data_IF_240862215749
#
_entry.id   IF_240862215749
#
_cell.length_a   1.000
_cell.length_b   1.000
_cell.length_c   1.000
_cell.angle_alpha   90.00
_cell.angle_beta   90.00
_cell.angle_gamma   90.00
#
_symmetry.space_group_name_H-M   'P 1'
#
loop_
_entity.id
_entity.type
_entity.pdbx_description
1 polymer ?
#
# COMPACT_ATOMS: atom_id res chain seq x y z
N UNK A 1 0.98 61.27 -40.14
CA UNK A 1 0.82 59.43 -39.85
C UNK A 1 1.06 59.73 -38.44
N UNK A 2 0.42 59.71 -37.63
CA UNK A 2 0.10 59.25 -35.97
C UNK A 2 1.00 57.70 -35.90
N UNK A 3 2.00 57.78 -35.44
CA UNK A 3 2.64 56.49 -35.38
C UNK A 3 2.00 56.11 -34.01
N UNK A 4 1.26 55.09 -34.31
CA UNK A 4 1.09 54.61 -32.86
C UNK A 4 2.29 54.30 -31.81
N UNK A 5 2.63 54.71 -30.78
CA UNK A 5 3.86 55.23 -30.26
C UNK A 5 4.14 54.47 -28.67
N UNK A 6 3.58 53.14 -29.31
CA UNK A 6 3.46 51.60 -28.46
C UNK A 6 3.97 50.37 -29.44
N UNK A 7 3.91 50.71 -30.85
CA UNK A 7 4.57 49.33 -31.86
C UNK A 7 5.66 49.46 -31.84
N UNK A 8 6.88 48.39 -31.54
CA UNK A 8 8.04 48.37 -31.27
C UNK A 8 8.70 48.59 -33.18
N UNK A 9 7.51 47.83 -33.86
CA UNK A 9 8.21 47.45 -35.62
C UNK A 9 7.94 49.12 -35.72
N UNK A 10 7.24 49.98 -35.90
CA UNK A 10 7.01 51.36 -35.68
C UNK A 10 8.30 52.32 -34.96
N UNK A 11 8.25 51.90 -33.72
CA UNK A 11 9.50 52.81 -33.58
C UNK A 11 11.10 52.24 -33.92
N UNK A 12 11.00 51.47 -34.61
CA UNK A 12 12.08 50.41 -35.24
C UNK A 12 12.57 51.18 -36.79
N UNK A 13 11.52 51.59 -37.34
CA UNK A 13 11.41 52.07 -38.17
C UNK A 13 11.82 53.52 -38.68
N UNK A 14 11.32 54.17 -37.21
CA UNK A 14 11.40 55.46 -36.72
C UNK A 14 13.11 55.96 -36.43
N UNK A 15 13.65 55.02 -35.91
CA UNK A 15 14.67 54.47 -35.75
C UNK A 15 16.05 54.49 -37.11
N UNK A 16 15.39 54.07 -37.64
CA UNK A 16 15.84 53.69 -38.91
C UNK A 16 15.84 54.89 -40.35
N UNK A 17 14.70 55.74 -39.97
CA UNK A 17 14.56 56.85 -40.69
C UNK A 17 15.70 58.35 -39.92
N UNK A 18 15.31 58.36 -38.82
CA UNK A 18 16.13 59.26 -38.20
C UNK A 18 17.48 59.02 -38.40
N UNK A 19 18.38 58.19 -38.51
CA UNK A 19 19.30 57.78 -38.73
C UNK A 19 20.05 58.16 -40.35
N UNK A 20 19.21 57.18 -41.23
CA UNK A 20 19.59 58.02 -42.24
C UNK A 20 19.09 59.68 -42.59
N UNK A 21 18.53 60.38 -41.84
CA UNK A 21 18.49 61.66 -41.77
C UNK A 21 19.80 62.10 -41.59
N UNK A 22 20.34 61.65 -40.56
CA UNK A 22 21.56 62.12 -39.53
C UNK A 22 22.76 61.96 -40.67
N UNK A 23 22.79 60.57 -41.37
CA UNK A 23 23.88 60.49 -42.66
C UNK A 23 23.95 61.39 -44.00
N UNK A 24 22.48 61.81 -44.04
CA UNK A 24 22.41 62.59 -45.32
C UNK A 24 22.80 64.35 -45.02
N UNK A 25 22.22 64.39 -43.59
CA UNK A 25 22.84 66.01 -42.91
C UNK A 25 24.23 65.76 -43.14
N UNK A 26 24.87 64.59 -42.42
CA UNK A 26 26.09 64.86 -42.10
C UNK A 26 26.99 64.82 -43.46
N UNK A 27 26.88 64.18 -44.60
CA UNK A 27 27.25 63.78 -46.27
C UNK A 27 26.80 65.61 -46.84
N UNK A 28 26.08 66.31 -45.97
CA UNK A 28 26.07 67.66 -46.83
C UNK A 28 26.83 68.99 -45.67
N UNK A 29 27.09 68.33 -44.77
CA UNK A 29 27.88 69.02 -44.07
C UNK A 29 27.39 70.31 -42.88
N UNK A 30 25.93 69.99 -43.15
CA UNK A 30 24.95 70.43 -41.65
C UNK A 30 24.85 69.48 -40.59
N UNK A 31 25.97 70.25 -39.81
CA UNK A 31 25.96 69.80 -38.29
C UNK A 31 25.29 69.67 -37.44
N UNK A 32 24.21 70.50 -37.46
CA UNK A 32 23.51 70.99 -36.32
C UNK A 32 22.22 70.01 -36.72
N UNK A 33 21.75 69.82 -37.97
CA UNK A 33 20.86 69.02 -38.47
C UNK A 33 20.99 67.93 -37.95
N UNK A 34 22.53 67.15 -38.40
CA UNK A 34 22.88 65.98 -38.18
C UNK A 34 23.04 65.81 -36.32
N UNK A 35 22.70 66.25 -35.69
CA UNK A 35 23.46 66.37 -33.99
C UNK A 35 21.39 66.43 -33.65
N UNK A 36 20.49 67.29 -33.97
CA UNK A 36 19.08 66.92 -33.67
C UNK A 36 18.61 65.50 -34.29
N UNK A 37 19.37 64.91 -35.37
CA UNK A 37 18.71 63.81 -35.62
C UNK A 37 18.90 62.79 -35.21
N UNK A 38 20.49 62.64 -34.68
CA UNK A 38 21.21 62.02 -33.44
C UNK A 38 20.51 61.79 -31.96
N UNK A 39 20.53 62.57 -31.55
CA UNK A 39 19.83 63.16 -30.17
C UNK A 39 18.45 62.36 -30.03
N UNK A 40 17.52 62.71 -31.37
CA UNK A 40 16.22 61.77 -31.60
C UNK A 40 16.29 60.35 -31.75
N UNK A 41 17.54 60.31 -32.59
CA UNK A 41 17.33 58.38 -32.99
C UNK A 41 17.79 57.78 -31.58
N UNK A 42 18.70 58.44 -30.70
CA UNK A 42 18.90 57.69 -29.70
C UNK A 42 18.14 57.95 -28.67
N UNK A 43 17.15 58.77 -28.09
CA UNK A 43 15.70 58.74 -27.63
C UNK A 43 14.49 57.85 -28.26
N UNK A 44 14.64 57.93 -29.53
CA UNK A 44 13.96 56.53 -29.99
C UNK A 44 14.54 55.16 -29.91
N UNK A 45 16.30 54.78 -30.09
CA UNK A 45 16.38 53.43 -29.29
C UNK A 45 16.17 53.11 -27.94
N UNK A 46 16.61 53.99 -27.56
CA UNK A 46 16.12 53.77 -25.26
C UNK A 46 14.45 53.03 -25.56
N UNK A 47 13.43 54.24 -26.18
CA UNK A 47 12.42 54.09 -26.36
C UNK A 47 12.23 52.21 -27.22
N UNK A 48 12.90 52.04 -27.79
CA UNK A 48 12.76 50.29 -28.52
C UNK A 48 13.14 49.51 -27.86
N UNK A 49 14.01 49.83 -26.83
CA UNK A 49 14.61 48.85 -26.17
C UNK A 49 13.68 48.61 -24.76
N UNK A 50 12.75 49.87 -24.27
CA UNK A 50 11.75 49.84 -23.52
C UNK A 50 10.98 48.92 -23.76
N UNK A 51 10.41 48.97 -24.95
CA UNK A 51 9.20 48.08 -25.20
C UNK A 51 9.40 46.66 -25.72
N UNK A 52 10.95 46.41 -26.14
CA UNK A 52 11.70 45.30 -26.29
C UNK A 52 11.24 44.44 -24.91
N UNK A 53 12.15 45.16 -23.71
CA UNK A 53 12.06 44.40 -22.73
C UNK A 53 10.51 44.08 -22.14
N UNK A 54 9.66 44.89 -22.36
CA UNK A 54 8.09 44.85 -21.44
C UNK A 54 7.89 43.67 -22.61
N UNK A 55 7.68 43.33 -24.00
CA UNK A 55 7.48 42.43 -24.86
C UNK A 55 7.89 40.96 -24.18
N UNK A 56 9.31 41.25 -23.97
CA UNK A 56 10.04 40.14 -23.59
C UNK A 56 9.81 39.78 -22.27
N UNK A 57 9.00 40.65 -21.28
CA UNK A 57 8.77 40.06 -19.76
C UNK A 57 7.35 39.61 -20.06
N UNK A 58 6.34 40.10 -21.06
CA UNK A 58 5.15 39.68 -20.92
C UNK A 58 5.29 37.74 -21.92
N UNK A 59 6.03 37.59 -22.33
CA UNK A 59 5.88 36.36 -22.86
C UNK A 59 7.03 35.37 -21.96
N UNK A 60 7.66 35.71 -21.16
CA UNK A 60 8.31 35.29 -20.17
C UNK A 60 6.92 35.35 -19.01
N UNK A 61 6.52 36.04 -18.81
CA UNK A 61 5.08 35.70 -17.98
C UNK A 61 3.62 34.39 -18.73
N UNK A 62 3.76 34.71 -19.60
CA UNK A 62 3.33 33.62 -20.64
C UNK A 62 3.85 32.13 -20.48
N UNK A 63 4.86 32.24 -21.10
CA UNK A 63 5.52 30.99 -20.89
C UNK A 63 5.58 30.00 -19.33
N UNK A 64 5.57 30.95 -18.29
CA UNK A 64 5.35 30.29 -17.45
C UNK A 64 3.80 29.77 -16.79
N UNK A 65 2.89 30.53 -17.12
CA UNK A 65 1.36 30.43 -16.80
C UNK A 65 1.21 29.02 -17.54
N UNK A 66 1.93 29.29 -18.78
CA UNK A 66 1.50 27.90 -19.61
C UNK A 66 2.11 26.57 -18.97
N UNK A 67 3.32 26.95 -18.31
CA UNK A 67 4.19 25.74 -17.91
C UNK A 67 3.32 25.24 -16.46
N UNK A 68 3.04 26.39 -15.68
CA UNK A 68 1.82 25.82 -14.29
C UNK A 68 0.56 24.80 -14.36
N UNK A 69 -0.03 25.91 -15.97
CA UNK A 69 -1.43 25.21 -15.95
C UNK A 69 -1.07 23.99 -17.12
N UNK A 70 0.28 23.58 -17.47
CA UNK A 70 0.17 21.98 -17.93
C UNK A 70 0.98 21.19 -16.76
N UNK A 71 1.48 21.55 -15.92
CA UNK A 71 1.88 20.91 -14.85
C UNK A 71 0.02 20.32 -13.68
N UNK A 72 -0.53 21.74 -13.53
CA UNK A 72 -1.64 21.16 -12.63
C UNK A 72 -2.37 20.12 -13.39
N UNK A 73 -2.37 20.03 -15.02
CA UNK A 73 -3.32 19.42 -15.51
C UNK A 73 -2.34 17.64 -14.83
N UNK A 74 -1.29 17.96 -14.82
CA UNK A 74 -0.91 16.34 -14.75
C UNK A 74 -1.11 16.21 -13.63
N UNK A 75 -0.49 16.79 -12.78
CA UNK A 75 -1.26 16.76 -11.20
C UNK A 75 -2.55 16.05 -10.92
N UNK A 76 -3.82 17.05 -11.74
CA UNK A 76 -4.84 16.51 -11.18
C UNK A 76 -5.19 14.94 -12.07
N UNK A 77 -4.61 15.13 -12.90
CA UNK A 77 -4.07 13.56 -14.28
C UNK A 77 -3.47 12.57 -12.97
N UNK A 78 -2.64 12.87 -12.36
CA UNK A 78 -1.77 12.01 -11.28
C UNK A 78 -2.63 11.63 -10.27
N UNK A 79 -3.27 12.33 -9.62
CA UNK A 79 -4.12 12.18 -8.70
C UNK A 79 -5.40 11.32 -8.91
N UNK A 80 -6.23 11.89 -10.15
CA UNK A 80 -7.22 10.58 -10.72
C UNK A 80 -6.90 9.76 -10.94
N UNK A 81 -6.36 9.39 -11.45
CA UNK A 81 -5.64 7.73 -11.87
C UNK A 81 -4.85 7.12 -10.90
N UNK A 82 -4.59 7.98 -9.29
CA UNK A 82 -3.93 6.95 -8.43
C UNK A 82 -5.48 6.83 -6.99
N UNK A 83 -6.46 7.60 -7.45
CA UNK A 83 -7.86 7.40 -6.36
C UNK A 83 -8.02 5.86 -7.42
N UNK A 84 -9.01 5.76 -8.93
CA UNK A 84 -8.95 4.95 -9.12
C UNK A 84 -8.11 3.42 -9.24
N UNK A 85 -6.80 4.07 -8.82
CA UNK A 85 -6.26 2.33 -8.62
C UNK A 85 -6.16 2.10 -7.23
N UNK A 86 -6.65 2.95 -6.38
CA UNK A 86 -6.89 2.83 -4.97
C UNK A 86 -8.08 2.22 -4.53
N UNK A 87 -9.31 2.76 -5.39
CA UNK A 87 -10.43 2.18 -5.59
C UNK A 87 -10.56 0.71 -5.98
N UNK A 88 -10.16 0.38 -7.56
CA UNK A 88 -10.15 -0.79 -7.74
C UNK A 88 -9.56 -1.74 -6.81
N UNK A 89 -8.35 -1.46 -5.77
CA UNK A 89 -7.91 -2.37 -5.22
C UNK A 89 -8.54 -2.58 -3.85
N UNK A 90 -9.00 -1.65 -3.61
CA UNK A 90 -10.31 -1.77 -2.09
C UNK A 90 -11.00 -2.51 -2.42
N UNK A 91 -12.21 -2.57 -3.59
CA UNK A 91 -13.35 -3.43 -4.33
C UNK A 91 -12.42 -4.63 -4.35
N UNK A 92 -11.19 -5.20 -5.28
CA UNK A 92 -10.89 -6.31 -5.21
C UNK A 92 -10.47 -7.05 -3.68
N UNK A 93 -10.21 -6.05 -2.96
CA UNK A 93 -9.55 -6.66 -1.64
C UNK A 93 -11.18 -7.11 -0.40
N UNK A 94 -12.00 -5.85 -0.76
CA UNK A 94 -13.38 -6.14 -0.65
C UNK A 94 -14.12 -8.12 -0.91
N UNK A 95 -13.73 -8.08 -2.17
CA UNK A 95 -14.51 -9.25 -2.60
C UNK A 95 -13.37 -10.38 -2.25
N UNK A 96 -12.08 -10.26 -2.19
CA UNK A 96 -11.62 -11.34 -1.66
C UNK A 96 -11.43 -12.04 -0.09
N UNK A 97 -12.12 -10.42 0.81
CA UNK A 97 -12.26 -11.05 1.99
C UNK A 97 -13.97 -12.02 1.87
N UNK A 98 -15.05 -11.46 0.99
CA UNK A 98 -15.66 -11.80 1.22
C UNK A 98 -16.32 -13.31 0.40
N UNK A 99 -15.56 -13.76 -0.72
CA UNK A 99 -15.26 -14.92 -0.66
C UNK A 99 -14.44 -15.79 -0.07
N UNK A 100 -13.61 -15.32 0.65
CA UNK A 100 -12.80 -15.78 1.94
C UNK A 100 -14.15 -16.46 2.67
N UNK A 101 -15.50 -15.44 3.41
CA UNK A 101 -16.07 -15.26 4.36
C UNK A 101 -16.76 -16.58 4.17
N UNK A 102 -17.20 -16.68 2.57
CA UNK A 102 -18.72 -17.60 1.87
C UNK A 102 -17.84 -19.17 1.83
N UNK A 103 -16.31 -19.16 1.65
CA UNK A 103 -16.44 -20.15 1.78
C UNK A 103 -15.81 -20.88 3.14
N UNK A 104 -15.72 -19.87 4.14
CA UNK A 104 -15.66 -20.55 5.88
C UNK A 104 -16.91 -20.60 6.18
N UNK A 105 -18.06 -20.40 5.48
CA UNK A 105 -19.21 -20.47 5.59
C UNK A 105 -19.55 -21.76 4.85
N UNK A 106 -19.34 -22.31 3.86
CA UNK A 106 -19.71 -23.43 3.16
C UNK A 106 -18.87 -24.50 3.88
N UNK A 107 -17.61 -24.37 4.41
CA UNK A 107 -16.77 -25.61 5.04
C UNK A 107 -17.57 -25.48 6.25
N UNK A 108 -17.98 -24.78 7.12
CA UNK A 108 -18.41 -24.62 8.41
C UNK A 108 -20.01 -25.60 7.93
N UNK A 109 -20.98 -25.54 7.21
CA UNK A 109 -21.91 -26.09 6.87
C UNK A 109 -21.85 -27.27 6.67
N UNK A 110 -20.51 -27.80 5.78
CA UNK A 110 -20.07 -29.01 5.33
C UNK A 110 -19.54 -29.73 6.76
N UNK A 111 -18.82 -29.26 7.30
CA UNK A 111 -18.54 -29.46 8.90
C UNK A 111 -19.71 -30.04 9.57
N UNK A 112 -20.72 -29.54 9.60
CA UNK A 112 -21.78 -29.97 10.61
C UNK A 112 -22.91 -31.04 10.02
N UNK A 113 -22.41 -30.93 8.33
CA UNK A 113 -23.41 -32.09 7.63
C UNK A 113 -22.89 -33.19 7.99
N UNK A 114 -21.44 -33.27 7.71
CA UNK A 114 -20.86 -34.70 7.67
C UNK A 114 -20.97 -35.26 9.69
N UNK A 115 -21.20 -34.06 10.56
CA UNK A 115 -21.35 -34.86 11.71
C UNK A 115 -22.55 -35.31 12.34
N UNK A 116 -23.38 -34.55 10.79
CA UNK A 116 -24.84 -35.22 11.36
C UNK A 116 -25.50 -36.39 10.90
N UNK A 117 -24.62 -36.90 9.92
CA UNK A 117 -24.60 -37.63 8.86
C UNK A 117 -23.40 -38.81 9.97
N UNK A 118 -22.58 -38.62 10.40
CA UNK A 118 -22.37 -39.57 11.25
C UNK A 118 -22.75 -39.91 12.54
N UNK A 119 -24.11 -38.86 12.97
CA UNK A 119 -24.60 -39.19 13.88
C UNK A 119 -25.90 -40.06 13.66
N UNK A 120 -26.23 -39.98 12.27
CA UNK A 120 -27.44 -40.95 12.22
C UNK A 120 -27.05 -42.59 12.11
N UNK A 121 -25.30 -42.62 11.38
CA UNK A 121 -24.96 -43.52 11.49
C UNK A 121 -24.49 -44.24 12.83
N UNK A 122 -24.04 -43.24 13.65
CA UNK A 122 -23.16 -44.52 15.28
C UNK A 122 -24.94 -43.99 16.28
N UNK A 123 -25.65 -43.87 16.12
CA UNK A 123 -27.14 -44.28 16.70
C UNK A 123 -27.06 -45.68 17.00
N UNK A 124 -26.52 -46.43 15.81
CA UNK A 124 -27.14 -47.75 16.08
C UNK A 124 -25.46 -48.88 16.85
N UNK A 125 -24.78 -47.69 17.46
CA UNK A 125 -23.06 -48.74 17.98
C UNK A 125 -22.66 -48.34 19.02
N UNK A 126 -23.80 -47.70 20.07
CA UNK A 126 -22.97 -47.60 21.35
C UNK A 126 -22.93 -48.99 21.97
N UNK A 127 -21.59 -49.36 22.29
CA UNK A 127 -20.55 -50.34 22.75
C UNK A 127 -21.14 -50.69 24.25
N UNK A 128 -22.42 -51.36 24.22
CA UNK A 128 -22.78 -51.58 25.69
C UNK A 128 -21.79 -51.88 26.80
N UNK A 129 -21.50 -51.33 28.33
CA UNK A 129 -20.80 -51.57 28.80
C UNK A 129 -21.17 -53.18 29.13
N UNK A 130 -19.71 -53.11 29.69
CA UNK A 130 -19.84 -54.66 30.54
C UNK A 130 -20.61 -54.81 31.75
N UNK A 131 -20.95 -54.17 32.43
CA UNK A 131 -21.69 -54.14 33.59
C UNK A 131 -23.63 -54.52 33.30
N UNK A 132 -23.50 -53.79 31.73
CA UNK A 132 -24.87 -53.63 31.21
C UNK A 132 -25.29 -55.02 30.77
N UNK A 133 -24.27 -55.65 30.08
CA UNK A 133 -24.41 -56.99 29.33
C UNK A 133 -24.25 -58.22 29.85
N UNK A 134 -23.57 -58.18 31.43
CA UNK A 134 -23.68 -58.78 32.72
C UNK A 134 -25.39 -58.81 32.98
N UNK A 135 -25.40 -57.38 33.08
CA UNK A 135 -27.38 -57.48 33.77
C UNK A 135 -28.12 -58.05 33.06
N UNK A 136 -28.16 -57.70 32.01
CA UNK A 136 -28.90 -58.62 30.50
C UNK A 136 -28.56 -59.85 31.03
N UNK A 137 -27.95 -60.71 30.81
CA UNK A 137 -27.62 -62.14 30.83
C UNK A 137 -28.54 -62.48 32.33
N UNK A 138 -27.79 -62.04 33.39
CA UNK A 138 -28.64 -62.14 34.82
C UNK A 138 -30.07 -61.87 34.48
N UNK A 139 -31.12 -61.21 33.64
CA UNK A 139 -31.84 -61.28 33.37
C UNK A 139 -32.71 -61.99 32.59
N UNK A 140 -32.38 -62.65 31.13
CA UNK A 140 -31.85 -63.60 30.72
C UNK A 140 -32.19 -64.84 31.49
N UNK A 141 -31.53 -64.92 32.84
CA UNK A 141 -31.17 -66.34 33.62
C UNK A 141 -32.44 -66.45 34.58
N UNK A 142 -32.94 -65.38 34.97
CA UNK A 142 -33.90 -65.04 35.79
C UNK A 142 -35.39 -65.43 35.25
N UNK A 143 -35.20 -65.11 33.71
CA UNK A 143 -36.35 -65.06 33.43
C UNK A 143 -36.61 -67.06 32.91
N UNK A 144 -35.45 -67.61 32.47
CA UNK A 144 -34.95 -69.13 32.14
C UNK A 144 -35.82 -69.95 33.49
N UNK A 145 -35.26 -69.24 34.60
CA UNK A 145 -35.82 -69.71 36.24
C UNK A 145 -37.17 -69.58 36.12
N UNK A 146 -38.22 -68.44 35.88
CA UNK A 146 -39.36 -68.21 36.31
C UNK A 146 -39.41 -67.51 37.34
N UNK A 147 -38.27 -66.49 37.58
CA UNK A 147 -38.58 -65.72 38.72
C UNK A 147 -38.76 -64.39 38.10
N UNK A 148 -39.89 -64.38 37.88
CA UNK A 148 -40.35 -63.11 37.12
C UNK A 148 -40.08 -61.74 37.89
N UNK A 149 -40.45 -61.59 38.96
CA UNK A 149 -40.29 -60.58 40.03
C UNK A 149 -38.40 -59.63 40.20
N UNK A 150 -37.50 -60.97 40.35
CA UNK A 150 -36.32 -60.33 40.29
C UNK A 150 -36.32 -59.84 38.66
N UNK A 151 -36.66 -60.75 37.53
CA UNK A 151 -36.22 -60.11 36.06
C UNK A 151 -37.13 -58.64 36.18
N UNK A 152 -37.96 -58.40 36.48
CA UNK A 152 -38.53 -56.76 36.69
C UNK A 152 -37.71 -55.83 37.22
N UNK A 153 -37.08 -56.20 38.33
CA UNK A 153 -35.98 -55.12 39.09
C UNK A 153 -35.32 -55.48 38.27
N UNK A 154 -34.07 -56.36 37.80
CA UNK A 154 -33.16 -56.51 37.03
C UNK A 154 -33.57 -55.43 35.16
N UNK A 155 -34.83 -55.33 34.86
CA UNK A 155 -35.10 -54.65 33.98
C UNK A 155 -35.04 -52.93 33.75
N UNK A 156 -35.80 -53.14 35.41
CA UNK A 156 -35.53 -51.71 35.99
C UNK A 156 -33.99 -50.94 35.90
N UNK A 157 -33.24 -51.90 36.60
CA UNK A 157 -31.82 -51.41 36.35
C UNK A 157 -31.29 -51.00 35.29
N UNK A 158 -30.82 -52.17 34.39
CA UNK A 158 -30.69 -51.78 32.88
C UNK A 158 -31.33 -50.82 32.24
N UNK A 159 -32.20 -50.26 32.15
CA UNK A 159 -33.22 -49.10 32.00
C UNK A 159 -32.44 -47.69 32.39
N UNK A 160 -31.95 -48.17 33.58
CA UNK A 160 -31.22 -46.88 34.46
C UNK A 160 -29.87 -46.87 33.72
N UNK A 161 -29.45 -48.18 33.73
CA UNK A 161 -27.91 -47.84 33.19
C UNK A 161 -27.65 -47.60 31.51
N UNK A 162 -28.70 -47.92 31.16
CA UNK A 162 -28.67 -47.27 29.60
C UNK A 162 -29.07 -46.09 29.70
N UNK A 163 -30.01 -45.42 30.19
CA UNK A 163 -30.10 -44.21 30.42
C UNK A 163 -28.70 -43.17 30.63
N UNK A 164 -27.99 -43.57 31.37
CA UNK A 164 -26.80 -43.09 32.23
C UNK A 164 -26.33 -43.15 30.94
N UNK A 165 -25.69 -44.33 30.15
CA UNK A 165 -24.58 -44.51 29.15
C UNK A 165 -25.07 -43.51 27.86
N UNK A 166 -26.30 -43.34 27.80
CA UNK A 166 -26.93 -42.57 26.55
C UNK A 166 -26.46 -41.73 26.62
N UNK A 167 -26.91 -41.30 27.63
CA UNK A 167 -26.79 -39.44 28.88
C UNK A 167 -25.22 -39.07 28.47
N UNK A 168 -24.41 -40.00 29.08
CA UNK A 168 -22.59 -39.95 28.81
C UNK A 168 -22.28 -39.84 27.60
N UNK A 169 -22.82 -40.63 26.64
CA UNK A 169 -22.36 -41.22 25.43
C UNK A 169 -22.44 -39.31 24.31
N UNK A 170 -23.72 -38.69 24.87
CA UNK A 170 -24.42 -37.92 23.87
C UNK A 170 -23.69 -36.51 24.81
N UNK A 171 -23.43 -36.56 25.87
CA UNK A 171 -22.58 -35.61 26.08
C UNK A 171 -20.60 -35.45 25.76
N UNK A 172 -20.82 -36.36 26.04
CA UNK A 172 -19.09 -36.32 25.25
C UNK A 172 -18.91 -36.29 23.81
N UNK A 173 -20.12 -36.43 22.99
CA UNK A 173 -20.58 -36.44 21.61
C UNK A 173 -20.52 -34.71 21.57
N UNK A 174 -21.24 -34.20 22.48
CA UNK A 174 -21.44 -32.35 22.03
C UNK A 174 -20.21 -31.97 22.42
N UNK A 175 -19.42 -32.39 23.54
CA UNK A 175 -18.08 -31.73 23.92
C UNK A 175 -17.24 -31.81 22.62
N UNK A 176 -17.17 -32.85 21.76
CA UNK A 176 -16.50 -33.50 20.91
C UNK A 176 -16.95 -32.54 19.74
N UNK A 177 -18.07 -32.23 19.11
CA UNK A 177 -18.50 -31.40 18.51
C UNK A 177 -17.92 -29.77 18.74
N UNK A 178 -18.49 -29.32 19.90
CA UNK A 178 -18.30 -27.93 20.64
C UNK A 178 -16.69 -27.62 19.99
N UNK A 179 -15.73 -28.60 20.75
CA UNK A 179 -14.42 -28.05 20.27
C UNK A 179 -13.88 -28.35 19.15
N UNK A 180 -14.41 -29.02 18.30
CA UNK A 180 -14.42 -29.05 17.02
C UNK A 180 -14.42 -28.18 16.16
N UNK A 181 -15.59 -27.48 16.28
CA UNK A 181 -15.87 -25.88 15.92
C UNK A 181 -15.27 -24.99 16.10
N UNK A 182 -14.30 -24.80 17.55
CA UNK A 182 -13.91 -23.63 18.16
C UNK A 182 -12.53 -23.70 17.06
N UNK A 183 -12.59 -25.35 17.28
CA UNK A 183 -10.72 -25.17 16.43
C UNK A 183 -11.16 -24.62 14.59
N UNK A 184 -12.44 -25.36 14.35
CA UNK A 184 -12.84 -24.61 13.17
C UNK A 184 -12.76 -23.36 12.84
N UNK A 185 -13.43 -22.50 13.87
CA UNK A 185 -13.49 -20.53 14.30
C UNK A 185 -12.17 -20.54 14.47
N UNK A 186 -11.04 -20.79 15.22
CA UNK A 186 -9.82 -20.02 15.24
C UNK A 186 -9.13 -20.34 14.23
N UNK A 187 -9.18 -21.29 13.54
CA UNK A 187 -8.61 -21.34 12.00
C UNK A 187 -9.25 -20.28 10.67
N UNK A 188 -10.23 -20.29 10.91
CA UNK A 188 -11.26 -18.91 9.92
C UNK A 188 -10.47 -17.71 10.16
N UNK A 189 -10.48 -17.18 11.70
CA UNK A 189 -10.12 -16.29 12.30
C UNK A 189 -8.33 -16.07 12.34
N UNK A 190 -7.97 -16.66 11.86
CA UNK A 190 -6.45 -16.76 12.00
C UNK A 190 -5.86 -16.70 10.34
N UNK A 191 -7.09 -17.28 9.56
CA UNK A 191 -6.76 -17.31 8.28
C UNK A 191 -7.56 -15.42 7.60
N UNK A 192 -8.66 -15.16 8.09
CA UNK A 192 -9.17 -13.57 7.79
C UNK A 192 -8.18 -12.70 8.39
N UNK A 193 -7.94 -12.73 9.80
CA UNK A 193 -6.69 -11.78 9.86
C UNK A 193 -5.17 -12.21 9.12
N UNK A 194 -4.70 -13.13 8.82
CA UNK A 194 -3.67 -12.94 7.92
C UNK A 194 -3.90 -12.26 6.35
N UNK A 195 -5.06 -12.56 6.00
CA UNK A 195 -5.22 -11.90 5.08
C UNK A 195 -5.47 -9.82 4.66
N UNK A 196 -6.23 -9.62 6.14
CA UNK A 196 -6.37 -8.53 6.32
C UNK A 196 -4.75 -7.63 6.71
N UNK A 197 -4.07 -8.54 7.35
CA UNK A 197 -2.65 -7.92 7.49
C UNK A 197 -2.24 -8.09 6.06
N UNK A 198 -2.12 -8.81 5.13
CA UNK A 198 -1.54 -8.96 3.68
C UNK A 198 -2.51 -7.17 3.39
N UNK A 199 -3.62 -7.40 3.31
CA UNK A 199 -4.47 -5.96 2.52
C UNK A 199 -3.88 -4.73 3.13
N UNK A 200 -3.59 -5.04 4.24
CA UNK A 200 -3.28 -3.09 4.77
C UNK A 200 -1.65 -3.19 4.74
N UNK A 201 -0.95 -4.18 4.41
CA UNK A 201 0.31 -3.71 4.33
C UNK A 201 0.31 -3.04 2.82
N UNK A 202 -0.68 -4.07 1.49
CA UNK A 202 -0.08 -3.59 0.10
C UNK A 202 -1.05 -2.68 0.24
N UNK A 203 -2.09 -1.87 1.14
CA UNK A 203 -2.36 -0.19 0.88
C UNK A 203 -0.91 0.33 1.28
N UNK A 204 -0.58 0.00 2.38
CA UNK A 204 0.40 1.15 3.07
C UNK A 204 1.35 1.00 2.00
N UNK A 205 1.91 0.06 1.22
CA UNK A 205 2.65 -0.30 0.08
C UNK A 205 2.52 0.94 -0.92
N UNK A 206 1.08 0.89 -1.42
CA UNK A 206 0.62 1.59 -2.49
C UNK A 206 0.29 2.72 -2.23
N UNK A 207 0.28 3.34 -0.80
CA UNK A 207 0.66 5.15 -0.23
C UNK A 207 1.61 5.44 -0.37
N UNK A 208 2.63 4.67 -0.21
CA UNK A 208 4.75 4.99 -0.21
C UNK A 208 4.77 5.27 -1.61
N UNK A 209 4.08 4.22 -2.73
CA UNK A 209 4.42 4.20 -4.03
C UNK A 209 4.29 5.05 -4.62
N UNK A 210 2.65 6.05 -4.35
CA UNK A 210 2.02 7.15 -4.74
C UNK A 210 2.78 8.78 -3.91
N UNK A 211 3.09 8.37 -2.80
CA UNK A 211 3.92 9.70 -2.26
C UNK A 211 5.09 9.88 -2.99
N UNK A 212 5.94 8.53 -3.41
CA UNK A 212 7.30 8.72 -3.91
C UNK A 212 6.93 9.28 -5.42
N UNK A 213 5.90 9.15 -6.23
CA UNK A 213 5.96 9.18 -7.56
C UNK A 213 5.28 10.63 -7.80
N UNK A 214 4.92 11.01 -6.48
CA UNK A 214 4.27 12.21 -6.46
C UNK A 214 5.45 13.21 -6.39
N UNK A 215 6.76 13.05 -5.28
CA UNK A 215 7.92 13.55 -4.69
C UNK A 215 8.32 13.36 -6.38
N UNK A 216 8.38 12.32 -7.17
CA UNK A 216 9.12 12.51 -8.62
C UNK A 216 8.36 13.56 -9.33
N UNK A 217 7.65 13.66 -9.77
CA UNK A 217 6.74 14.89 -10.32
C UNK A 217 6.83 16.59 -10.06
N UNK A 218 6.44 16.43 -8.60
CA UNK A 218 7.66 17.80 -7.96
C UNK A 218 8.86 17.75 -8.65
N UNK A 219 9.80 17.17 -8.15
CA UNK A 219 10.92 17.32 -8.45
C UNK A 219 11.28 17.85 -10.12
N UNK A 220 10.32 17.04 -10.97
CA UNK A 220 10.79 17.36 -12.36
C UNK A 220 9.72 18.34 -12.91
N UNK A 221 9.05 19.47 -12.08
CA UNK A 221 8.11 20.25 -12.25
C UNK A 221 9.53 21.57 -11.75
N UNK A 222 9.71 21.58 -10.83
CA UNK A 222 11.09 22.09 -10.49
C UNK A 222 12.33 22.17 -11.29
N UNK A 223 12.42 21.14 -11.73
CA UNK A 223 13.87 21.17 -12.90
C UNK A 223 13.23 21.90 -13.96
N UNK A 224 12.04 22.06 -14.61
CA UNK A 224 11.32 22.45 -15.60
C UNK A 224 11.29 23.93 -15.63
N UNK A 225 10.69 24.53 -14.15
CA UNK A 225 11.24 26.39 -13.55
C UNK A 225 12.07 26.54 -13.71
N UNK A 226 13.38 25.86 -13.10
CA UNK A 226 14.51 26.70 -13.15
C UNK A 226 15.24 26.58 -14.20
N UNK A 227 14.95 25.91 -15.02
CA UNK A 227 15.54 25.43 -16.32
C UNK A 227 14.87 26.67 -17.18
N UNK A 228 13.34 27.14 -17.09
CA UNK A 228 13.01 28.07 -17.84
C UNK A 228 13.17 30.06 -17.27
N UNK A 229 13.10 29.56 -15.79
CA UNK A 229 13.72 30.73 -15.17
C UNK A 229 15.56 30.86 -15.56
N UNK A 230 16.60 30.08 -15.91
CA UNK A 230 17.97 30.14 -16.88
C UNK A 230 17.55 30.30 -18.38
N UNK A 231 16.49 30.23 -18.82
CA UNK A 231 16.67 30.62 -20.21
C UNK A 231 15.83 32.24 -20.32
N UNK A 232 14.79 32.35 -19.53
CA UNK A 232 14.84 33.72 -19.21
C UNK A 232 15.75 34.53 -18.81
N UNK A 233 16.65 34.35 -17.86
CA UNK A 233 17.59 35.11 -17.31
C UNK A 233 18.30 35.67 -18.56
N UNK A 234 19.06 34.29 -19.73
CA UNK A 234 20.03 34.54 -20.64
C UNK A 234 19.50 35.38 -21.72
N UNK A 235 18.23 35.48 -21.83
CA UNK A 235 17.09 36.08 -23.16
C UNK A 235 17.00 37.33 -22.49
N UNK A 236 17.19 37.46 -21.35
CA UNK A 236 16.97 39.04 -20.58
C UNK A 236 18.76 39.93 -20.80
N UNK A 237 19.73 38.99 -20.31
CA UNK A 237 21.28 39.37 -20.71
C UNK A 237 21.44 39.75 -22.07
N UNK A 238 21.06 38.94 -23.07
CA UNK A 238 21.05 39.23 -24.55
C UNK A 238 21.06 40.35 -24.86
N UNK A 239 19.54 40.86 -24.34
CA UNK A 239 18.98 42.12 -25.08
C UNK A 239 19.41 42.93 -24.34
N UNK A 240 19.85 43.00 -22.81
CA UNK A 240 20.52 44.22 -22.84
C UNK A 240 21.93 44.33 -23.16
N UNK A 241 22.72 43.25 -24.13
CA UNK A 241 24.07 43.59 -24.32
C UNK A 241 24.32 43.97 -25.76
N UNK A 242 22.41 44.18 -26.20
CA UNK A 242 22.78 44.61 -27.93
C UNK A 242 23.62 45.85 -27.75
N UNK A 243 24.08 46.19 -26.81
CA UNK A 243 24.74 47.80 -26.99
C UNK A 243 26.26 47.74 -27.96
N UNK A 244 26.81 48.67 -28.81
CA UNK A 244 27.63 48.34 -29.02
C UNK A 244 29.17 48.33 -28.58
N UNK A 245 29.81 46.64 -29.12
CA UNK A 245 30.80 46.50 -28.31
C UNK A 245 31.70 47.76 -27.85
N UNK A 246 32.12 47.89 -26.54
CA UNK A 246 33.08 48.89 -26.33
C UNK A 246 34.15 47.98 -26.52
N UNK A 247 35.27 48.56 -27.17
CA UNK A 247 36.62 48.24 -27.91
C UNK A 247 37.58 47.76 -26.91
N UNK A 248 37.06 46.81 -25.93
CA UNK A 248 37.82 46.39 -24.85
C UNK A 248 38.97 45.35 -25.14
N UNK A 249 39.74 46.16 -25.92
CA UNK A 249 41.24 45.66 -26.63
C UNK A 249 42.09 45.09 -25.12
N UNK A 250 41.49 43.36 -25.05
CA UNK A 250 42.20 43.02 -23.34
C UNK A 250 42.62 41.81 -23.59
N UNK A 251 43.61 41.61 -23.89
CA UNK A 251 44.59 40.27 -24.27
C UNK A 251 44.63 39.25 -22.65
N UNK A 252 43.81 38.20 -22.42
CA UNK A 252 43.88 37.98 -21.13
C UNK A 252 43.81 36.02 -21.86
N UNK A 253 44.76 35.64 -22.34
CA UNK A 253 45.26 34.36 -22.25
C UNK A 253 45.07 33.65 -20.85
N UNK A 254 44.49 32.70 -21.09
CA UNK A 254 44.26 32.47 -19.30
C UNK A 254 43.63 30.92 -19.45
N UNK A 255 44.49 29.78 -19.49
CA UNK A 255 43.82 28.48 -19.38
C UNK A 255 42.92 28.29 -18.07
N UNK A 256 41.86 27.65 -18.86
CA UNK A 256 40.67 27.04 -17.94
C UNK A 256 40.28 25.60 -18.33
N UNK A 257 40.89 24.80 -17.40
CA UNK A 257 40.82 23.54 -17.30
C UNK A 257 39.37 23.04 -17.67
N UNK A 258 38.89 22.25 -18.37
CA UNK A 258 37.64 22.05 -18.55
C UNK A 258 36.89 21.33 -17.35
N UNK A 259 35.78 20.68 -16.17
CA UNK A 259 35.67 20.22 -15.47
C UNK A 259 35.01 18.95 -16.61
N UNK A 260 35.70 17.57 -16.19
CA UNK A 260 35.10 17.00 -16.90
C UNK A 260 33.72 15.95 -15.80
N UNK A 261 32.79 16.32 -16.41
CA UNK A 261 31.39 16.21 -15.74
C UNK A 261 31.06 14.46 -15.83
N UNK A 262 32.00 13.54 -15.41
CA UNK A 262 31.17 12.25 -15.19
C UNK A 262 29.90 11.96 -14.90
N UNK A 263 29.45 12.10 -15.99
CA UNK A 263 28.17 11.14 -16.05
C UNK A 263 28.00 9.72 -15.14
N UNK A 264 27.95 10.06 -14.23
CA UNK A 264 27.90 8.94 -13.31
C UNK A 264 26.30 8.60 -13.09
N UNK A 265 25.83 7.53 -13.88
CA UNK A 265 24.79 6.52 -13.94
C UNK A 265 23.90 7.15 -12.51
N UNK A 266 22.67 7.71 -12.54
CA UNK A 266 21.48 7.04 -12.32
C UNK A 266 20.88 6.42 -13.57
N UNK A 267 20.80 4.69 -13.86
CA UNK A 267 20.36 3.95 -14.67
C UNK A 267 18.88 4.16 -14.69
N UNK A 268 18.37 5.27 -15.53
CA UNK A 268 16.98 4.58 -16.75
C UNK A 268 17.20 3.85 -17.02
N UNK A 269 16.54 2.79 -16.57
CA UNK A 269 16.03 1.01 -16.84
C UNK A 269 14.99 1.15 -17.43
N UNK A 270 14.27 1.33 -18.41
CA UNK A 270 12.96 0.98 -18.59
C UNK A 270 12.75 -0.60 -18.78
N UNK A 271 12.49 -1.02 -17.78
CA UNK A 271 11.61 -2.18 -17.39
C UNK A 271 10.37 -2.70 -17.50
N UNK A 272 10.06 -2.64 -19.12
CA UNK A 272 8.48 -3.02 -19.41
C UNK A 272 9.03 -4.15 -20.26
N UNK A 273 8.99 -5.60 -19.09
CA UNK A 273 8.84 -6.86 -20.08
C UNK A 273 8.42 -7.65 -18.54
N UNK A 274 6.99 -8.06 -19.14
CA UNK A 274 6.58 -8.99 -18.00
C UNK A 274 6.73 -10.26 -17.51
N UNK A 275 6.50 -10.92 -16.39
CA UNK A 275 6.12 -12.30 -16.44
C UNK A 275 4.71 -12.77 -16.99
N UNK A 276 4.48 -12.72 -18.38
CA UNK A 276 2.99 -13.95 -18.32
C UNK A 276 4.09 -15.17 -17.53
N UNK A 277 3.51 -15.73 -17.04
CA UNK A 277 3.20 -17.20 -16.69
C UNK A 277 1.72 -17.60 -16.52
N UNK A 278 1.03 -18.47 -17.48
CA UNK A 278 0.45 -19.15 -17.38
C UNK A 278 0.21 -20.25 -16.28
N UNK A 279 0.13 -20.51 -14.99
CA UNK A 279 -0.08 -21.50 -14.45
C UNK A 279 -1.65 -22.20 -14.15
N UNK A 280 -1.92 -22.85 -15.22
CA UNK A 280 -2.87 -23.87 -15.64
C UNK A 280 -2.48 -24.69 -14.55
N UNK A 281 -3.40 -25.91 -13.93
CA UNK A 281 -3.25 -26.76 -13.49
C UNK A 281 -3.56 -28.60 -14.26
N UNK A 282 -4.33 -29.43 -13.84
CA UNK A 282 -3.98 -30.30 -12.86
C UNK A 282 -3.17 -32.28 -13.12
N UNK A 283 -3.16 -32.80 -12.03
CA UNK A 283 -3.42 -33.98 -11.73
C UNK A 283 -2.17 -35.39 -12.54
N UNK A 284 -2.13 -35.96 -11.40
CA UNK A 284 -1.34 -37.58 -11.75
C UNK A 284 -0.64 -37.93 -10.25
N UNK A 285 -1.64 -38.78 -10.22
CA UNK A 285 -1.39 -39.88 -9.34
C UNK A 285 -0.17 -40.98 -9.57
N UNK A 286 0.58 -41.20 -8.48
CA UNK A 286 1.02 -42.46 -8.44
C UNK A 286 1.34 -42.96 -7.08
N UNK A 287 1.35 -44.04 -6.47
CA UNK A 287 0.93 -44.86 -5.10
C UNK A 287 2.37 -45.54 -5.55
N UNK A 288 2.41 -46.16 -4.19
CA UNK A 288 3.97 -46.78 -3.30
C UNK A 288 4.84 -46.10 -3.47
N UNK A 289 5.66 -46.33 -1.58
CA UNK A 289 5.44 -47.87 -1.08
C UNK A 289 6.13 -47.71 0.49
N UNK A 290 5.39 -48.66 1.01
CA UNK A 290 5.96 -49.02 2.51
C UNK A 290 7.32 -48.70 2.62
N UNK A 291 7.98 -48.58 3.92
CA UNK A 291 8.95 -49.40 5.06
C UNK A 291 8.57 -49.19 6.15
N UNK A 292 8.73 -50.23 7.02
CA UNK A 292 9.17 -50.09 8.84
C UNK A 292 10.45 -50.06 8.80
N UNK A 293 10.83 -49.29 10.06
CA UNK A 293 12.45 -49.16 10.36
C UNK A 293 12.83 -49.24 11.31
N UNK A 294 12.13 -49.59 12.41
CA UNK A 294 12.65 -50.47 14.18
C UNK A 294 13.80 -50.46 13.91
N UNK A 295 15.25 -49.06 15.01
CA UNK A 295 16.04 -48.78 15.05
C UNK A 295 16.56 -48.61 16.68
N UNK A 296 16.19 -49.60 17.17
CA UNK A 296 17.28 -49.72 18.63
C UNK A 296 18.54 -49.68 18.33
N UNK A 297 19.38 -48.63 19.20
CA UNK A 297 20.95 -49.11 18.47
C UNK A 297 21.40 -48.42 20.40
N UNK A 298 21.80 -49.21 21.47
CA UNK A 298 22.64 -48.44 22.38
C UNK A 298 24.11 -48.35 21.83
N UNK A 299 24.49 -48.06 22.78
CA UNK A 299 26.31 -48.20 22.74
C UNK A 299 26.72 -46.73 21.74
N UNK A 300 27.65 -46.50 21.80
CA UNK A 300 28.95 -46.39 23.34
C UNK A 300 29.73 -44.81 23.06
N UNK A 301 30.29 -44.40 24.01
CA UNK A 301 31.18 -44.01 24.61
C UNK A 301 32.40 -43.39 23.96
N UNK A 302 33.20 -42.54 23.70
CA UNK A 302 34.03 -41.77 23.90
C UNK A 302 34.44 -40.05 23.29
N UNK A 303 34.43 -39.14 24.40
CA UNK A 303 35.46 -38.65 24.75
C UNK A 303 35.89 -37.74 24.21
N UNK A 304 36.24 -36.99 24.84
CA UNK A 304 37.51 -35.58 24.81
C UNK A 304 37.39 -34.31 23.89
N UNK A 305 37.38 -33.17 24.93
CA UNK A 305 38.31 -31.90 23.93
C UNK A 305 37.20 -30.81 23.91
N UNK A 306 37.02 -29.85 24.21
CA UNK A 306 37.89 -28.59 24.94
C UNK A 306 36.98 -27.23 25.46
N UNK A 307 37.77 -26.79 26.06
CA UNK A 307 37.38 -25.41 26.27
C UNK A 307 37.16 -24.30 25.65
N UNK A 308 35.97 -23.51 26.13
CA UNK A 308 35.57 -22.32 25.30
C UNK A 308 34.05 -21.40 26.66
N UNK A 309 34.92 -21.36 27.69
CA UNK A 309 33.54 -20.82 28.21
C UNK A 309 33.60 -18.70 28.11
N UNK A 310 33.22 -18.37 27.49
CA UNK A 310 32.98 -17.00 27.22
C UNK A 310 31.44 -16.61 28.19
N UNK A 311 31.82 -15.94 29.18
CA UNK A 311 31.16 -15.27 29.90
C UNK A 311 30.40 -14.19 29.11
N UNK A 312 29.37 -13.95 28.64
CA UNK A 312 28.49 -13.07 28.13
C UNK A 312 27.60 -12.67 28.92
N UNK A 313 27.73 -12.31 29.42
CA UNK A 313 26.17 -11.18 30.91
C UNK A 313 25.35 -10.36 30.05
N UNK A 314 24.42 -11.19 29.60
CA UNK A 314 23.51 -10.32 29.25
C UNK A 314 22.64 -10.29 30.25
N UNK A 315 22.57 -8.62 30.89
CA UNK A 315 22.05 -8.34 31.56
C UNK A 315 20.27 -7.93 31.10
N UNK A 316 19.57 -9.00 32.27
CA UNK A 316 18.34 -8.92 32.72
C UNK A 316 17.49 -7.21 32.60
N UNK A 317 16.73 -6.94 32.09
CA UNK A 317 15.36 -5.81 32.35
C UNK A 317 14.87 -5.76 33.85
N UNK A 318 15.53 -4.70 34.34
CA UNK A 318 14.51 -4.41 35.40
C UNK A 318 12.92 -4.20 34.99
N UNK A 319 12.08 -5.13 35.91
CA UNK A 319 10.58 -4.69 35.84
C UNK A 319 10.53 -3.42 36.50
N UNK A 320 9.99 -2.66 35.94
CA UNK A 320 9.56 -1.11 36.51
C UNK A 320 8.25 -1.05 37.08
N UNK A 321 8.32 -0.69 38.50
CA UNK A 321 7.11 -0.48 39.60
C UNK A 321 5.77 -0.85 38.77
N UNK A 322 5.03 -1.52 40.04
CA UNK A 322 3.45 -1.67 38.96
C UNK A 322 3.05 -0.32 39.54
N UNK A 323 1.73 0.28 38.98
CA UNK A 323 0.92 1.71 38.97
C UNK A 323 -0.24 1.20 40.14
N UNK A 324 -0.41 1.61 41.55
CA UNK A 324 -1.21 1.47 42.43
C UNK A 324 -2.74 1.34 41.44
N UNK A 325 -3.33 0.42 42.73
CA UNK A 325 -4.57 -0.41 42.38
C UNK A 325 -5.78 1.31 42.19
N UNK A 326 -6.42 1.00 40.77
CA UNK A 326 -7.77 1.81 40.18
C UNK A 326 -8.86 1.15 40.72
N UNK A 327 -9.13 1.46 42.04
CA UNK A 327 -10.73 1.41 42.56
C UNK A 327 -11.66 1.45 41.48
N UNK A 328 -12.52 0.29 41.80
CA UNK A 328 -13.72 0.02 41.14
C UNK A 328 -14.29 0.71 41.67
N UNK A 329 -14.96 1.57 40.81
CA UNK A 329 -16.34 2.40 40.80
C UNK A 329 -17.54 1.30 40.51
N UNK A 330 -18.43 0.66 41.40
CA UNK A 330 -19.53 -0.22 40.49
C UNK A 330 -20.30 1.03 40.22
N UNK A 331 -20.68 1.08 38.87
CA UNK A 331 -22.22 1.78 38.34
C UNK A 331 -23.52 0.93 38.32
N UNK A 332 -24.24 0.66 39.52
CA UNK A 332 -25.45 0.21 39.80
C UNK A 332 -26.36 0.98 38.41
N UNK A 333 -26.87 -0.31 37.85
CA UNK A 333 -27.46 0.21 36.71
C UNK A 333 -28.76 0.02 37.43
N UNK A 334 -29.75 0.47 38.08
CA UNK A 334 -31.20 0.57 38.24
C UNK A 334 -32.04 0.26 37.21
N UNK A 335 -32.99 -1.05 37.31
CA UNK A 335 -33.79 -1.49 36.52
C UNK A 335 -34.94 -0.55 36.65
N UNK A 336 -35.44 -0.63 35.18
CA UNK A 336 -36.64 0.20 35.28
C UNK A 336 -37.65 -0.96 34.77
N UNK A 337 -38.25 -1.22 35.44
CA UNK A 337 -39.49 -1.98 35.37
C UNK A 337 -40.26 -1.48 34.35
N UNK A 338 -40.59 -1.57 33.15
CA UNK A 338 -41.92 -1.34 32.14
C UNK A 338 -43.02 -2.51 32.67
N UNK A 339 -43.93 -2.22 33.04
CA UNK A 339 -45.58 -2.62 33.91
C UNK A 339 -46.24 -2.94 32.42
N UNK A 340 -46.94 -3.98 32.24
CA UNK A 340 -47.75 -4.22 31.04
C UNK A 340 -49.12 -3.62 31.34
N UNK A 341 -49.81 -2.97 30.19
CA UNK A 341 -50.85 -2.56 30.08
C UNK A 341 -51.71 -3.04 28.51
N UNK A 342 -52.62 -3.99 28.50
CA UNK A 342 -53.43 -4.67 27.93
C UNK A 342 -54.77 -3.44 28.49
N UNK A 343 -55.31 -3.37 27.14
CA UNK A 343 -56.71 -3.26 26.74
C UNK A 343 -57.07 -3.37 25.16
#
# INVERSE_FOLDING_TARGET
>A
MVVDANDVDAVADAVEHMTAIRDTAAAAGDYDAAAEAHELAEELSAREAELKCVDLSALHAREMAELMAANDALFSEFVAGWDEKLDAFAGSASDALDALRKAHAEEEQAWWDAREAEAGANKLSVRASALLLQKRKMEEQAVAAHLYQRAKQLQAEIRAIEEKEAAAAEHNRNVKLTRGVERLHARHATEEAALLTRINSKRDEGKRRRQSEYDALLARFHNAVTTLEAKHKAQLRASTASGPPATASGTRSGSTAHPKVELTATGWNPIISLPHRPSNSPCGSTRRGRSRGRGRGRGARRSVGAAGKTKTKAKTPRRGPRPPDAKVRGRRRRGSSVRSKTT
#
